data_IF_257616095172
#
_entry.id   IF_257616095172
#
_cell.length_a   1.000
_cell.length_b   1.000
_cell.length_c   1.000
_cell.angle_alpha   90.00
_cell.angle_beta   90.00
_cell.angle_gamma   90.00
#
_symmetry.space_group_name_H-M   'P 1'
#
loop_
_entity.id
_entity.type
_entity.pdbx_description
1 polymer ?
#
# COMPACT_ATOMS: atom_id res chain seq x y z
N UNK A 1 -3.89 -26.32 -20.82
CA UNK A 1 -3.47 -26.09 -19.27
C UNK A 1 -4.59 -25.07 -19.56
N UNK A 2 -5.22 -25.29 -18.52
CA UNK A 2 -5.96 -23.67 -17.73
C UNK A 2 -5.21 -22.94 -17.38
N UNK A 3 -5.44 -21.21 -17.52
CA UNK A 3 -4.64 -20.57 -17.07
C UNK A 3 -5.21 -20.68 -15.15
N UNK A 4 -3.97 -20.48 -14.86
CA UNK A 4 -3.86 -20.56 -13.12
C UNK A 4 -4.41 -19.01 -12.99
N UNK A 5 -5.39 -18.50 -12.01
CA UNK A 5 -5.99 -17.94 -11.54
C UNK A 5 -4.96 -17.02 -10.65
N UNK A 6 -4.50 -15.81 -11.11
CA UNK A 6 -3.88 -15.17 -10.54
C UNK A 6 -3.74 -14.67 -9.22
N UNK A 7 -3.94 -15.49 -7.77
CA UNK A 7 -3.90 -15.46 -6.72
C UNK A 7 -2.72 -14.41 -6.36
N UNK A 8 -2.58 -13.27 -5.31
CA UNK A 8 -1.64 -12.71 -4.67
C UNK A 8 -0.87 -13.66 -4.19
N UNK A 9 -1.75 -14.77 -3.58
CA UNK A 9 -1.31 -15.90 -2.57
C UNK A 9 -1.13 -16.83 -3.06
N UNK A 10 0.27 -17.79 -2.55
CA UNK A 10 -0.25 -19.44 -3.00
C UNK A 10 -1.05 -19.88 -2.28
N UNK A 11 -1.74 -20.94 -3.26
CA UNK A 11 -2.67 -22.16 -2.44
C UNK A 11 -2.98 -22.37 -0.90
N UNK A 12 -1.38 -22.90 -0.52
CA UNK A 12 -1.61 -22.89 0.81
C UNK A 12 -1.70 -21.62 2.00
N UNK A 13 -1.52 -20.93 1.27
CA UNK A 13 -1.56 -19.04 2.27
C UNK A 13 -2.64 -19.17 2.23
N UNK A 14 -3.92 -19.19 1.16
CA UNK A 14 -4.89 -19.26 1.14
C UNK A 14 -5.73 -19.91 2.20
N UNK A 15 -5.80 -21.18 2.21
CA UNK A 15 -6.13 -22.29 2.86
C UNK A 15 -5.69 -21.83 4.31
N UNK A 16 -4.02 -21.22 4.89
CA UNK A 16 -4.03 -21.14 6.03
C UNK A 16 -4.90 -19.70 6.39
N UNK A 17 -5.01 -18.65 5.74
CA UNK A 17 -5.92 -17.40 6.32
C UNK A 17 -7.38 -17.68 6.34
N UNK A 18 -7.88 -19.29 6.15
CA UNK A 18 -9.31 -19.47 6.55
C UNK A 18 -9.18 -19.91 7.92
N UNK A 19 -8.23 -20.48 8.82
CA UNK A 19 -7.69 -20.39 9.89
C UNK A 19 -7.94 -19.60 11.01
N UNK A 20 -8.48 -19.34 11.65
CA UNK A 20 -8.31 -18.84 13.13
C UNK A 20 -7.06 -19.12 13.68
N UNK A 21 -6.54 -17.92 14.72
CA UNK A 21 -5.39 -18.53 15.94
C UNK A 21 -5.62 -19.24 16.57
N UNK A 22 -5.08 -20.41 16.87
CA UNK A 22 -5.37 -21.62 17.30
C UNK A 22 -6.30 -22.67 17.06
N UNK A 23 -7.42 -22.69 15.85
CA UNK A 23 -7.89 -23.42 15.01
C UNK A 23 -6.48 -24.85 14.63
N UNK A 24 -7.10 -25.99 14.69
CA UNK A 24 -5.96 -26.81 14.16
C UNK A 24 -6.91 -28.24 13.16
N UNK A 25 -8.27 -27.68 12.65
CA UNK A 25 -8.58 -28.54 11.98
C UNK A 25 -10.19 -27.85 11.79
N UNK A 26 -10.34 -27.77 10.46
CA UNK A 26 -11.78 -27.40 9.58
C UNK A 26 -12.31 -28.45 9.18
N UNK A 27 -13.55 -28.46 8.80
CA UNK A 27 -14.28 -29.47 7.64
C UNK A 27 -13.85 -28.54 6.70
N UNK A 28 -13.90 -29.17 5.90
CA UNK A 28 -13.85 -29.20 4.17
C UNK A 28 -15.03 -28.07 3.22
N UNK A 29 -16.10 -28.40 4.07
CA UNK A 29 -17.21 -27.14 3.55
C UNK A 29 -16.88 -26.04 4.55
N UNK A 30 -16.43 -26.10 5.49
CA UNK A 30 -15.98 -24.38 6.11
C UNK A 30 -15.31 -23.48 5.91
N UNK A 31 -14.11 -24.56 5.26
CA UNK A 31 -12.62 -23.70 4.46
C UNK A 31 -13.65 -23.26 3.23
N UNK A 32 -14.39 -24.13 2.17
CA UNK A 32 -14.45 -23.42 1.22
C UNK A 32 -15.44 -22.44 1.21
N UNK A 33 -16.71 -21.85 2.52
CA UNK A 33 -16.98 -20.90 2.75
C UNK A 33 -16.29 -19.93 3.47
N UNK A 34 -15.44 -20.45 4.23
CA UNK A 34 -14.37 -18.61 4.09
C UNK A 34 -13.77 -18.44 2.99
N UNK A 35 -13.31 -19.34 2.50
CA UNK A 35 -12.54 -18.99 0.96
C UNK A 35 -13.35 -18.27 -0.10
N UNK A 36 -14.32 -18.69 0.01
CA UNK A 36 -15.53 -17.60 -1.42
C UNK A 36 -15.96 -16.77 -0.42
N UNK A 37 -15.92 -16.61 0.86
CA UNK A 37 -15.86 -15.21 1.19
C UNK A 37 -14.59 -14.20 1.36
N UNK A 38 -13.70 -14.40 0.48
CA UNK A 38 -12.13 -13.79 0.42
C UNK A 38 -12.10 -13.34 -1.19
N UNK A 39 -12.25 -12.12 -0.85
CA UNK A 39 -12.60 -11.12 -2.20
C UNK A 39 -11.29 -11.73 -3.64
N UNK A 40 -10.27 -12.47 -3.79
CA UNK A 40 -9.31 -13.10 -4.10
C UNK A 40 -9.72 -14.78 -4.34
N UNK A 41 -10.33 -14.78 -3.94
CA UNK A 41 -11.23 -16.52 -4.44
C UNK A 41 -12.46 -16.28 -4.94
N UNK A 42 -12.29 -17.03 -6.73
CA UNK A 42 -13.16 -17.25 -7.28
C UNK A 42 -14.33 -18.57 -6.71
N UNK A 43 -15.82 -18.50 -6.92
CA UNK A 43 -16.37 -19.50 -6.55
C UNK A 43 -16.46 -20.67 -7.04
N UNK A 44 -15.41 -21.39 -8.55
CA UNK A 44 -15.29 -22.31 -8.35
C UNK A 44 -14.02 -22.67 -8.58
N UNK A 45 -13.37 -22.04 -8.43
CA UNK A 45 -12.14 -21.99 -7.56
C UNK A 45 -11.04 -22.58 -6.42
N UNK A 46 -12.79 -22.29 -5.70
CA UNK A 46 -12.05 -22.73 -4.32
C UNK A 46 -11.87 -24.12 -3.53
N UNK A 47 -12.21 -25.07 -4.08
CA UNK A 47 -12.28 -26.73 -4.14
C UNK A 47 -11.41 -27.23 -4.98
N UNK A 48 -10.90 -26.66 -5.95
CA UNK A 48 -9.25 -26.82 -6.70
C UNK A 48 -8.01 -26.26 -5.90
N UNK A 49 -8.61 -25.37 -5.33
CA UNK A 49 -7.20 -24.74 -4.38
C UNK A 49 -6.83 -25.46 -3.38
N UNK A 50 -8.06 -26.05 -2.17
CA UNK A 50 -7.67 -27.09 -1.59
C UNK A 50 -7.31 -27.84 -1.85
N UNK A 51 -7.58 -28.62 -3.12
CA UNK A 51 -6.83 -29.97 -3.41
C UNK A 51 -5.19 -29.96 -3.43
N UNK A 52 -5.11 -28.68 -4.61
CA UNK A 52 -3.84 -28.26 -4.87
C UNK A 52 -2.70 -28.11 -3.57
N UNK A 53 -3.53 -27.39 -2.32
CA UNK A 53 -2.53 -27.16 -1.45
C UNK A 53 -2.49 -28.59 -1.00
N UNK A 54 -3.25 -29.71 -0.65
CA UNK A 54 -2.77 -30.63 -0.01
C UNK A 54 -2.02 -31.69 -0.50
N UNK A 55 -1.93 -31.46 -1.99
CA UNK A 55 -1.40 -32.20 -2.69
C UNK A 55 0.45 -31.87 -2.69
N UNK A 56 0.52 -30.75 -2.56
CA UNK A 56 2.32 -30.00 -2.64
C UNK A 56 2.79 -31.45 -1.15
N UNK A 57 4.18 -31.08 -1.99
CA UNK A 57 5.05 -32.23 -1.13
C UNK A 57 5.17 -31.65 0.81
N UNK A 58 5.54 -30.45 0.50
CA UNK A 58 5.82 -29.06 1.64
C UNK A 58 4.12 -28.82 2.54
N UNK A 59 2.94 -29.33 2.46
CA UNK A 59 1.94 -29.46 2.80
C UNK A 59 1.81 -28.82 4.36
N UNK A 60 1.43 -28.47 4.95
CA UNK A 60 1.02 -28.28 6.47
C UNK A 60 -0.24 -29.14 6.60
N UNK A 61 -1.30 -29.24 6.01
CA UNK A 61 -2.05 -30.00 5.44
C UNK A 61 -2.28 -31.24 5.51
N UNK A 62 -3.29 -31.89 6.34
CA UNK A 62 -3.70 -33.21 5.88
C UNK A 62 -5.28 -33.46 6.21
N UNK A 63 -5.57 -34.60 5.47
CA UNK A 63 -6.96 -35.24 5.44
C UNK A 63 -6.90 -36.08 6.99
N UNK A 64 -7.73 -35.42 7.72
CA UNK A 64 -7.72 -36.19 9.16
C UNK A 64 -8.47 -37.63 9.32
N UNK A 65 -9.09 -37.80 10.39
CA UNK A 65 -9.86 -39.25 10.17
C UNK A 65 -10.63 -39.56 9.08
N UNK A 66 -11.23 -38.57 8.67
CA UNK A 66 -11.95 -38.16 7.25
C UNK A 66 -11.75 -37.11 6.13
N UNK A 67 -11.83 -37.76 5.12
CA UNK A 67 -11.44 -36.57 3.75
C UNK A 67 -12.36 -35.06 4.00
N UNK A 68 -13.30 -35.42 4.96
CA UNK A 68 -14.79 -33.96 4.80
C UNK A 68 -13.78 -33.11 6.15
N UNK A 69 -12.13 -33.64 6.77
CA UNK A 69 -11.89 -32.77 8.11
C UNK A 69 -10.56 -32.74 7.51
N UNK A 70 -10.34 -31.36 7.28
CA UNK A 70 -8.49 -30.93 6.78
C UNK A 70 -7.83 -30.22 8.30
N UNK A 71 -6.89 -31.23 8.71
CA UNK A 71 -6.36 -30.95 9.66
C UNK A 71 -4.92 -30.10 9.36
N UNK A 72 -4.29 -28.96 9.99
CA UNK A 72 -3.60 -27.86 10.19
C UNK A 72 -2.06 -28.30 11.28
N UNK A 73 -1.22 -28.98 10.57
CA UNK A 73 0.16 -29.15 11.44
C UNK A 73 0.53 -28.01 11.73
N UNK A 74 0.83 -27.19 12.42
CA UNK A 74 1.43 -25.89 13.28
C UNK A 74 2.66 -26.29 13.43
N UNK A 75 3.96 -26.03 12.58
CA UNK A 75 5.46 -26.28 13.27
C UNK A 75 5.57 -25.00 13.49
N UNK A 76 5.98 -24.46 14.89
CA UNK A 76 7.00 -23.04 14.89
C UNK A 76 8.14 -23.23 15.36
N UNK A 77 9.26 -23.17 15.00
CA UNK A 77 10.46 -23.63 14.70
C UNK A 77 11.23 -21.83 15.70
N UNK A 78 12.14 -21.83 16.53
CA UNK A 78 12.78 -21.01 16.87
C UNK A 78 13.46 -19.58 16.27
N UNK A 79 14.24 -20.43 14.74
CA UNK A 79 14.29 -19.77 13.69
C UNK A 79 13.25 -18.42 13.26
N UNK A 80 11.82 -19.11 13.19
CA UNK A 80 10.46 -18.68 12.39
C UNK A 80 10.21 -17.00 13.56
N UNK A 81 10.87 -17.01 15.17
CA UNK A 81 11.02 -15.90 15.88
C UNK A 81 11.54 -14.77 15.07
N UNK A 82 13.07 -15.25 14.60
CA UNK A 82 13.81 -14.04 13.93
C UNK A 82 13.11 -13.79 13.10
N UNK A 83 12.71 -14.91 11.88
CA UNK A 83 12.31 -14.38 10.51
C UNK A 83 11.17 -13.38 11.21
N UNK A 84 10.06 -13.51 12.04
CA UNK A 84 9.49 -12.25 12.69
C UNK A 84 9.48 -11.04 12.71
N UNK A 85 11.02 -11.15 13.63
CA UNK A 85 11.48 -9.67 13.35
C UNK A 85 11.95 -8.76 12.49
N UNK A 86 12.69 -10.25 11.58
CA UNK A 86 13.32 -9.48 10.29
C UNK A 86 12.44 -8.62 9.13
N UNK A 87 10.97 -9.25 9.34
CA UNK A 87 9.97 -8.61 8.58
C UNK A 87 9.53 -7.99 9.51
N UNK A 88 9.44 -7.83 10.73
CA UNK A 88 8.45 -6.76 10.92
C UNK A 88 9.35 -5.43 11.10
N UNK A 89 10.89 -5.90 11.26
CA UNK A 89 11.70 -4.34 11.28
C UNK A 89 12.18 -4.34 9.65
N UNK A 90 11.64 -4.77 8.91
CA UNK A 90 12.11 -4.42 7.47
C UNK A 90 10.39 -4.08 6.62
N UNK A 91 9.54 -4.25 7.39
CA UNK A 91 8.29 -3.33 6.86
C UNK A 91 8.09 -3.92 5.41
N UNK A 92 8.27 -4.80 4.74
CA UNK A 92 8.06 -5.38 3.32
C UNK A 92 8.27 -6.77 3.31
N UNK A 93 7.38 -7.15 1.85
CA UNK A 93 7.62 -8.26 1.85
C UNK A 93 8.89 -8.95 1.40
N UNK A 94 9.80 -10.55 1.39
CA UNK A 94 11.14 -10.65 1.34
C UNK A 94 11.26 -12.11 0.73
N UNK A 95 11.80 -12.20 -0.13
CA UNK A 95 12.25 -13.59 -0.83
C UNK A 95 12.88 -14.27 0.31
N UNK A 96 13.40 -15.76 -0.56
CA UNK A 96 14.09 -16.65 0.37
C UNK A 96 14.98 -16.76 0.79
N UNK A 97 16.02 -15.83 -0.11
CA UNK A 97 17.47 -15.83 -0.36
C UNK A 97 17.90 -14.26 0.67
N UNK A 98 17.10 -13.49 0.51
CA UNK A 98 16.74 -12.14 1.35
C UNK A 98 16.75 -12.77 3.18
N UNK A 99 15.78 -13.06 3.19
CA UNK A 99 15.89 -14.03 4.40
C UNK A 99 17.08 -14.85 5.49
N UNK A 100 17.22 -15.98 4.05
CA UNK A 100 18.67 -16.45 4.42
C UNK A 100 19.77 -15.27 4.78
N UNK A 101 20.01 -14.08 4.12
CA UNK A 101 21.08 -13.70 3.73
C UNK A 101 21.05 -12.29 5.08
N UNK A 102 19.81 -12.02 5.56
CA UNK A 102 19.61 -11.56 7.04
C UNK A 102 19.82 -12.53 8.10
N UNK A 103 19.84 -13.78 8.20
CA UNK A 103 19.54 -14.20 8.84
C UNK A 103 20.89 -15.32 9.46
N UNK A 104 21.72 -14.76 8.12
CA UNK A 104 23.23 -15.62 8.22
C UNK A 104 24.14 -13.95 8.64
N UNK A 105 23.55 -12.94 8.44
CA UNK A 105 24.50 -11.41 9.15
C UNK A 105 24.29 -11.51 10.07
N UNK A 106 23.21 -12.18 10.51
CA UNK A 106 23.05 -12.40 12.01
C UNK A 106 23.82 -13.47 12.85
N UNK A 107 24.68 -14.13 12.17
CA UNK A 107 24.81 -15.54 12.84
C UNK A 107 24.03 -16.24 13.49
N UNK A 108 23.14 -16.59 12.96
CA UNK A 108 21.68 -17.47 13.61
C UNK A 108 21.77 -18.81 12.25
N UNK A 109 22.14 -19.17 11.58
CA UNK A 109 22.12 -19.94 10.59
C UNK A 109 23.81 -20.27 9.69
N UNK A 110 24.21 -21.14 9.20
CA UNK A 110 25.21 -21.83 8.25
C UNK A 110 24.92 -21.17 6.65
N UNK A 111 25.87 -21.34 5.87
CA UNK A 111 25.71 -21.42 4.86
C UNK A 111 25.01 -22.58 3.82
N UNK A 112 25.39 -23.20 4.40
CA UNK A 112 24.95 -24.73 3.98
C UNK A 112 23.20 -25.22 4.17
N UNK A 113 22.44 -23.69 5.27
CA UNK A 113 21.37 -24.00 5.50
C UNK A 113 20.05 -24.26 4.51
N UNK A 114 19.43 -25.08 4.59
CA UNK A 114 18.56 -25.13 3.54
C UNK A 114 17.02 -24.28 4.13
N UNK A 115 16.45 -23.22 3.07
CA UNK A 115 15.29 -22.39 3.65
C UNK A 115 14.03 -23.69 4.31
N UNK A 116 14.17 -24.69 3.59
CA UNK A 116 12.91 -25.45 3.84
C UNK A 116 12.79 -25.99 5.67
N UNK A 117 14.00 -25.94 6.08
CA UNK A 117 14.28 -25.71 7.67
C UNK A 117 13.87 -24.65 8.46
N UNK A 118 13.49 -24.09 8.17
CA UNK A 118 12.78 -22.60 8.50
C UNK A 118 11.32 -23.02 9.30
N UNK A 119 10.20 -24.07 8.52
CA UNK A 119 9.06 -24.06 8.73
C UNK A 119 8.20 -23.14 8.57
N UNK A 120 8.88 -21.99 8.14
CA UNK A 120 7.95 -20.86 7.94
C UNK A 120 6.39 -21.61 6.51
N UNK A 121 6.11 -22.40 6.16
CA UNK A 121 4.88 -23.35 5.54
C UNK A 121 4.00 -23.60 6.36
N UNK A 122 4.58 -24.48 7.90
CA UNK A 122 4.04 -24.12 8.75
C UNK A 122 3.52 -23.85 9.60
N UNK A 123 3.85 -22.60 9.47
CA UNK A 123 3.78 -21.48 10.97
C UNK A 123 2.88 -20.40 10.50
N UNK A 124 1.79 -20.49 10.83
CA UNK A 124 0.22 -19.79 10.92
C UNK A 124 0.70 -18.06 11.07
N UNK A 125 1.57 -17.55 11.46
CA UNK A 125 2.17 -15.87 11.30
C UNK A 125 2.81 -15.61 9.81
N UNK A 126 3.34 -16.69 8.85
CA UNK A 126 3.49 -16.06 7.30
C UNK A 126 2.65 -16.72 6.55
N UNK A 127 3.04 -15.85 5.45
CA UNK A 127 2.39 -16.26 4.23
C UNK A 127 3.13 -15.79 2.94
N UNK A 128 3.26 -16.51 2.06
CA UNK A 128 3.45 -16.65 0.83
C UNK A 128 2.89 -16.23 -0.42
N UNK A 129 3.39 -15.27 -1.37
CA UNK A 129 2.99 -14.96 -2.16
C UNK A 129 3.47 -15.71 -3.63
N UNK A 130 2.44 -15.18 -4.77
CA UNK A 130 2.10 -15.93 -6.09
C UNK A 130 4.06 -15.79 -6.33
N UNK A 131 4.61 -14.84 -6.26
CA UNK A 131 5.79 -14.69 -6.78
C UNK A 131 7.46 -15.12 -6.15
N UNK A 132 6.75 -15.81 -4.61
CA UNK A 132 7.75 -17.29 -3.48
C UNK A 132 7.91 -15.70 -2.95
N UNK A 133 7.72 -14.59 -2.59
CA UNK A 133 8.19 -13.81 -1.18
C UNK A 133 6.98 -14.12 -0.31
N UNK A 134 8.01 -14.06 1.13
CA UNK A 134 7.20 -14.03 2.82
C UNK A 134 6.55 -12.83 2.87
N UNK A 135 5.56 -12.57 3.83
CA UNK A 135 5.21 -11.61 4.34
C UNK A 135 4.46 -12.42 5.45
N UNK A 136 4.27 -11.39 6.75
CA UNK A 136 3.29 -11.38 7.74
C UNK A 136 1.89 -12.01 7.54
N UNK A 137 1.59 -13.10 7.71
CA UNK A 137 -0.32 -13.39 7.49
C UNK A 137 -1.29 -11.88 8.38
N UNK A 138 -0.50 -11.21 8.89
CA UNK A 138 -1.53 -10.24 9.47
C UNK A 138 -1.23 -9.01 8.80
N UNK A 139 -0.42 -9.12 7.74
CA UNK A 139 -0.47 -8.00 6.64
C UNK A 139 -1.90 -8.16 5.78
N UNK A 140 -2.47 -6.85 5.21
CA UNK A 140 -3.68 -6.90 4.56
C UNK A 140 -3.11 -6.27 3.25
N UNK A 141 -3.41 -6.66 2.42
CA UNK A 141 -2.75 -6.50 0.81
C UNK A 141 -3.91 -5.36 0.12
N UNK A 142 -3.67 -4.20 0.00
CA UNK A 142 -5.00 -3.18 -0.18
C UNK A 142 -4.62 -2.46 -1.46
N UNK A 143 -4.33 -3.33 -2.46
CA UNK A 143 -4.43 -3.10 -3.98
C UNK A 143 -5.66 -3.09 -4.39
N UNK A 144 -6.66 -3.53 -3.94
CA UNK A 144 -8.30 -2.92 -4.46
C UNK A 144 -8.86 -2.03 -3.79
N UNK A 145 -8.38 -1.64 -2.57
CA UNK A 145 -8.86 -0.39 -2.24
C UNK A 145 -8.53 0.97 -2.71
N UNK A 146 -7.09 0.42 -3.16
CA UNK A 146 -6.10 1.47 -3.94
C UNK A 146 -6.49 1.67 -5.19
N UNK A 147 -7.04 0.49 -6.34
CA UNK A 147 -7.87 0.61 -7.24
C UNK A 147 -8.73 1.44 -7.44
N UNK A 148 -9.95 1.06 -6.31
CA UNK A 148 -10.70 1.71 -6.18
C UNK A 148 -10.76 3.04 -5.92
N UNK A 149 -10.25 3.64 -5.03
CA UNK A 149 -9.42 5.23 -4.90
C UNK A 149 -9.25 5.71 -6.22
N UNK A 150 -8.77 5.25 -6.86
CA UNK A 150 -8.13 5.82 -8.42
C UNK A 150 -9.26 6.23 -9.03
N UNK A 151 -10.38 4.94 -9.37
CA UNK A 151 -10.98 5.40 -9.70
C UNK A 151 -12.57 5.82 -9.46
N UNK A 152 -12.48 6.17 -8.26
CA UNK A 152 -13.85 7.29 -7.57
C UNK A 152 -12.69 8.72 -7.82
N UNK A 153 -11.76 8.57 -7.81
CA UNK A 153 -10.67 9.95 -7.90
C UNK A 153 -10.07 10.73 -9.58
N UNK A 154 -10.98 9.42 -10.29
CA UNK A 154 -10.75 9.90 -11.68
C UNK A 154 -9.64 10.15 -12.16
N UNK A 155 -8.54 10.14 -11.24
CA UNK A 155 -6.60 10.43 -11.68
C UNK A 155 -6.09 8.94 -12.08
N UNK A 156 -5.60 9.35 -13.22
CA UNK A 156 -4.79 8.21 -13.98
C UNK A 156 -3.40 7.70 -13.35
N UNK A 157 -3.06 8.56 -12.49
CA UNK A 157 -1.44 8.19 -12.35
C UNK A 157 -1.65 8.95 -10.84
N UNK A 158 -0.93 8.08 -10.34
CA UNK A 158 -0.28 8.01 -8.32
C UNK A 158 0.59 7.97 -8.54
N UNK A 159 1.66 8.70 -8.10
CA UNK A 159 3.24 9.13 -7.43
C UNK A 159 3.32 7.94 -6.36
N UNK A 160 4.29 7.52 -6.41
CA UNK A 160 4.90 6.35 -5.16
C UNK A 160 5.15 6.64 -3.91
N UNK A 161 5.45 7.99 -3.96
CA UNK A 161 5.44 8.82 -2.76
C UNK A 161 4.38 8.75 -1.62
N UNK A 162 3.48 8.83 -2.64
CA UNK A 162 1.96 9.34 -2.18
C UNK A 162 1.17 8.11 -1.52
N UNK A 163 1.86 6.87 -1.78
CA UNK A 163 1.32 5.65 -1.87
C UNK A 163 0.69 5.67 0.07
N UNK A 164 1.84 5.86 0.78
CA UNK A 164 1.83 5.34 2.00
C UNK A 164 0.95 6.23 2.59
N UNK A 165 0.51 7.73 2.46
CA UNK A 165 -0.16 8.45 2.55
C UNK A 165 -2.10 8.39 1.93
N UNK A 166 -1.81 7.45 1.02
CA UNK A 166 -2.71 7.02 -0.03
C UNK A 166 -3.53 5.21 1.40
N UNK A 167 -2.92 4.93 1.90
CA UNK A 167 -2.86 3.74 2.16
C UNK A 167 -3.69 4.07 3.62
N UNK A 168 -2.71 4.81 4.23
CA UNK A 168 -3.66 5.44 5.89
C UNK A 168 -4.78 6.08 5.71
N UNK A 169 -5.39 7.17 5.03
CA UNK A 169 -6.52 7.64 4.37
C UNK A 169 -7.22 6.24 3.84
N UNK A 170 -7.32 5.35 3.24
CA UNK A 170 -8.29 4.54 2.51
C UNK A 170 -8.50 3.12 3.78
N UNK A 171 -7.76 3.24 4.42
CA UNK A 171 -7.75 1.89 5.37
C UNK A 171 -7.72 2.76 6.95
N UNK A 172 -7.63 3.86 7.43
CA UNK A 172 -7.89 4.55 9.07
C UNK A 172 -6.65 3.93 9.68
N UNK A 173 -5.75 3.13 9.38
CA UNK A 173 -4.80 2.54 10.02
C UNK A 173 -3.37 2.35 9.68
N UNK A 174 -2.71 2.53 11.08
CA UNK A 174 -1.08 2.55 10.43
C UNK A 174 -0.26 1.78 9.27
N UNK A 175 0.63 2.41 8.88
CA UNK A 175 1.50 1.69 7.92
C UNK A 175 2.34 0.47 8.08
N UNK A 176 2.17 -0.22 9.40
CA UNK A 176 2.66 -1.39 10.01
C UNK A 176 1.80 -2.61 9.25
N UNK A 177 0.76 -2.48 8.54
CA UNK A 177 0.01 -3.75 8.68
C UNK A 177 -0.93 -3.87 7.24
N UNK A 178 -0.79 -2.78 6.20
CA UNK A 178 -1.48 -2.60 4.98
C UNK A 178 0.05 -2.24 3.93
N UNK A 179 -0.09 -3.28 3.27
CA UNK A 179 1.04 -3.52 1.94
C UNK A 179 0.35 -3.24 0.88
N UNK A 180 0.72 -2.04 -0.30
CA UNK A 180 0.80 -2.01 -1.92
C UNK A 180 1.63 -2.76 -2.61
N UNK A 181 0.88 -3.38 -3.47
CA UNK A 181 2.17 -4.34 -3.71
C UNK A 181 1.68 -4.18 -5.40
N UNK A 182 1.72 -2.94 -6.42
CA UNK A 182 1.52 -3.27 -7.79
C UNK A 182 1.90 -4.08 -8.32
N UNK A 183 2.95 -4.57 -8.20
CA UNK A 183 3.45 -5.73 -8.86
C UNK A 183 2.91 -6.85 -9.17
N UNK A 184 2.07 -7.10 -8.37
CA UNK A 184 0.63 -8.34 -8.18
C UNK A 184 0.20 -8.27 -8.62
N UNK A 185 -0.45 -7.16 -9.34
CA UNK A 185 -1.64 -6.65 -9.85
C UNK A 185 -2.01 -6.20 -11.36
N UNK A 186 -1.82 -6.92 -12.20
CA UNK A 186 -1.78 -6.49 -13.71
C UNK A 186 -2.88 -5.62 -13.61
N UNK A 187 -3.51 -4.89 -12.81
CA UNK A 187 -4.40 -3.55 -13.57
C UNK A 187 -3.29 -2.59 -13.41
N UNK A 188 -2.36 -2.62 -12.15
CA UNK A 188 -1.42 -1.36 -12.36
C UNK A 188 0.18 -1.69 -12.89
N UNK A 189 0.58 -0.36 -13.58
CA UNK A 189 1.99 -0.66 -13.93
C UNK A 189 2.38 0.74 -13.55
N UNK A 190 4.08 -0.05 -12.96
CA UNK A 190 4.92 1.13 -12.67
C UNK A 190 5.74 1.62 -13.75
N UNK A 191 6.12 3.14 -14.00
CA UNK A 191 6.57 3.72 -14.90
C UNK A 191 6.95 4.47 -13.89
N UNK A 192 8.98 4.40 -13.79
CA UNK A 192 9.64 6.00 -13.05
C UNK A 192 9.04 5.81 -11.56
N UNK A 193 8.76 6.61 -11.29
CA UNK A 193 7.94 6.90 -9.76
C UNK A 193 7.09 7.19 -10.09
N UNK A 194 6.08 6.75 -10.50
CA UNK A 194 4.52 6.34 -11.07
C UNK A 194 3.88 5.56 -11.07
N UNK A 195 2.65 5.31 -10.69
CA UNK A 195 1.82 3.76 -10.77
C UNK A 195 0.52 4.85 -11.54
N UNK A 196 0.49 3.72 -13.10
CA UNK A 196 -0.63 3.80 -13.84
C UNK A 196 -1.41 2.98 -13.66
N UNK A 197 -2.62 3.36 -13.62
CA UNK A 197 -3.72 2.37 -14.25
C UNK A 197 -3.83 1.82 -15.56
N UNK A 198 -3.82 0.15 -16.00
CA UNK A 198 -4.15 -0.30 -17.16
C UNK A 198 -6.20 -0.08 -17.10
N UNK A 199 -6.54 0.94 -17.63
CA UNK A 199 -7.40 1.01 -17.94
C UNK A 199 -7.55 0.49 -19.43
N UNK A 200 -8.60 -0.56 -19.59
CA UNK A 200 -8.69 -1.89 -21.01
C UNK A 200 -8.95 -0.25 -21.96
N UNK A 201 -8.01 0.21 -22.23
CA UNK A 201 -8.82 1.35 -23.91
C UNK A 201 -7.80 -0.13 -24.36
N UNK A 202 -8.58 -0.61 -25.32
CA UNK A 202 -7.96 -1.94 -26.34
C UNK A 202 -7.20 -0.55 -27.61
N UNK A 203 -6.00 -0.39 -27.76
CA UNK A 203 -5.22 -0.28 -28.63
C UNK A 203 -5.22 -1.42 -29.55
N UNK A 204 -6.61 -1.42 -30.25
CA UNK A 204 -5.89 -2.10 -31.75
C UNK A 204 -4.81 -1.02 -32.34
N UNK A 205 -4.12 -2.04 -33.20
CA UNK A 205 -3.40 -1.56 -34.39
C UNK A 205 -1.59 -1.05 -33.62
N UNK A 206 -1.32 -1.67 -33.38
CA UNK A 206 0.65 -2.08 -33.51
C UNK A 206 0.45 -1.68 -35.47
N UNK A 207 0.74 -0.20 -35.89
CA UNK A 207 1.83 -0.70 -37.24
C UNK A 207 1.95 0.91 -37.69
N UNK A 208 3.19 1.01 -37.17
CA UNK A 208 4.58 2.15 -37.55
C UNK A 208 4.31 3.44 -38.27
N UNK A 209 5.10 4.45 -37.43
CA UNK A 209 5.69 5.67 -37.72
C UNK A 209 4.98 6.46 -39.29
N UNK A 210 5.62 7.55 -39.24
CA UNK A 210 5.82 8.44 -40.17
C UNK A 210 5.52 10.02 -39.46
N UNK A 211 6.78 10.75 -39.56
CA UNK A 211 6.83 12.28 -38.85
C UNK A 211 5.81 12.97 -40.14
N UNK A 212 5.43 14.06 -39.44
CA UNK A 212 5.51 15.40 -40.42
C UNK A 212 4.67 16.58 -39.48
N UNK A 213 5.40 17.28 -39.06
CA UNK A 213 5.04 18.66 -38.65
C UNK A 213 4.02 19.86 -39.25
N UNK A 214 3.19 20.34 -38.46
CA UNK A 214 2.88 22.27 -38.67
C UNK A 214 2.15 22.36 -37.21
N UNK A 215 2.41 23.31 -36.73
CA UNK A 215 1.84 23.97 -35.52
C UNK A 215 0.69 24.34 -36.13
N UNK A 216 -0.51 24.80 -34.83
CA UNK A 216 -0.70 25.87 -34.59
C UNK A 216 -1.90 26.11 -33.17
N UNK A 217 -1.66 26.84 -32.75
CA UNK A 217 -2.44 27.66 -31.22
C UNK A 217 -2.73 26.58 -30.54
N UNK A 218 -2.15 26.33 -29.30
CA UNK A 218 -1.79 27.21 -28.10
C UNK A 218 -3.25 27.87 -27.35
N UNK A 219 -3.63 27.27 -26.57
CA UNK A 219 -4.22 27.93 -25.38
C UNK A 219 -5.07 26.43 -24.58
N UNK A 220 -4.91 26.37 -23.15
CA UNK A 220 -5.41 25.34 -22.01
C UNK A 220 -4.64 24.57 -21.65
N UNK A 221 -3.41 24.67 -21.53
CA UNK A 221 -2.96 23.81 -20.59
C UNK A 221 -2.82 24.75 -19.36
N UNK A 222 -3.33 24.88 -17.96
CA UNK A 222 -3.12 25.14 -16.74
C UNK A 222 -3.93 24.93 -16.07
N UNK A 223 -5.00 23.70 -16.35
CA UNK A 223 -5.34 23.50 -14.89
C UNK A 223 -4.69 22.59 -13.93
N UNK A 224 -3.77 23.83 -13.13
CA UNK A 224 -2.94 23.59 -11.83
C UNK A 224 -3.68 22.11 -10.90
N UNK A 225 -2.57 21.30 -10.59
CA UNK A 225 -2.32 20.19 -9.59
C UNK A 225 -3.46 20.92 -8.11
N UNK A 226 -3.32 22.46 -7.97
CA UNK A 226 -3.92 22.82 -6.92
C UNK A 226 -5.25 23.03 -6.41
N UNK A 227 -6.25 22.66 -7.43
CA UNK A 227 -7.80 21.99 -7.45
C UNK A 227 -7.67 20.70 -6.69
N UNK A 228 -7.18 19.57 -7.22
CA UNK A 228 -6.93 18.08 -6.26
C UNK A 228 -7.17 18.24 -5.01
N UNK A 229 -6.15 19.16 -4.50
CA UNK A 229 -5.73 18.97 -2.90
C UNK A 229 -6.65 20.28 -2.37
N UNK A 230 -7.34 21.41 -2.88
CA UNK A 230 -8.27 22.01 -2.09
C UNK A 230 -9.74 21.09 -1.77
N UNK A 231 -10.28 20.11 -2.97
CA UNK A 231 -11.18 19.27 -2.77
C UNK A 231 -11.11 18.08 -1.78
N UNK A 232 -9.72 17.54 -1.57
CA UNK A 232 -9.64 16.63 -0.43
C UNK A 232 -9.57 17.23 1.13
N UNK A 233 -10.08 18.74 0.89
CA UNK A 233 -9.57 18.92 2.21
C UNK A 233 -11.45 19.53 2.86
N UNK A 234 -12.44 19.18 2.57
CA UNK A 234 -13.25 19.47 3.12
C UNK A 234 -14.36 18.71 3.18
N UNK A 235 -13.95 17.32 3.52
CA UNK A 235 -14.79 15.73 3.61
C UNK A 235 -13.77 15.39 4.98
N UNK A 236 -12.90 16.02 4.98
CA UNK A 236 -11.70 15.95 6.26
C UNK A 236 -12.20 15.97 7.39
N UNK A 237 -12.79 17.26 7.53
CA UNK A 237 -13.50 17.93 8.83
C UNK A 237 -14.54 16.82 9.27
N UNK A 238 -15.86 15.49 8.75
CA UNK A 238 -16.86 15.43 9.00
C UNK A 238 -16.43 14.23 9.40
N UNK A 239 -15.04 13.29 9.20
CA UNK A 239 -15.26 12.37 10.19
C UNK A 239 -14.44 11.16 10.54
N UNK A 240 -13.72 12.50 11.51
CA UNK A 240 -13.15 12.27 12.35
C UNK A 240 -13.24 12.08 13.94
N UNK A 241 -15.00 12.05 13.99
CA UNK A 241 -15.32 12.36 15.54
C UNK A 241 -15.52 10.83 16.45
N UNK A 242 -15.06 9.67 15.55
CA UNK A 242 -14.69 8.32 15.97
C UNK A 242 -13.82 7.78 16.50
N UNK A 243 -13.49 7.76 17.37
CA UNK A 243 -12.75 6.38 18.28
C UNK A 243 -11.18 6.18 18.01
N UNK A 244 -10.45 7.23 18.83
CA UNK A 244 -9.09 6.77 19.37
C UNK A 244 -8.06 7.89 20.30
N UNK A 245 -8.04 7.88 21.32
CA UNK A 245 -6.76 8.57 22.19
C UNK A 245 -6.07 9.23 21.50
N UNK A 246 -6.56 10.13 20.82
CA UNK A 246 -4.84 10.87 20.29
C UNK A 246 -3.92 10.57 21.31
N UNK A 247 -2.53 10.64 20.57
CA UNK A 247 -1.81 10.75 21.65
C UNK A 247 -0.70 12.30 21.29
N UNK A 248 -0.93 12.65 21.82
CA UNK A 248 0.05 14.12 22.27
C UNK A 248 0.90 14.14 21.26
N UNK A 249 1.60 13.88 20.57
CA UNK A 249 2.67 13.24 19.44
C UNK A 249 0.89 13.87 17.93
N UNK A 250 0.25 12.75 18.00
CA UNK A 250 -0.53 13.21 16.44
C UNK A 250 -1.47 14.17 16.54
N UNK A 251 -1.98 15.12 17.87
CA UNK A 251 -2.20 16.32 18.09
C UNK A 251 -0.75 17.26 17.82
N UNK A 252 0.06 17.03 18.16
CA UNK A 252 0.90 17.84 17.47
C UNK A 252 1.19 17.68 16.33
N UNK A 253 0.92 16.77 15.42
CA UNK A 253 1.43 16.64 13.93
C UNK A 253 0.29 17.35 13.53
N UNK A 254 -1.11 17.33 14.07
CA UNK A 254 -2.28 17.75 13.33
C UNK A 254 -2.17 19.41 13.42
N UNK A 255 -1.96 19.88 14.44
CA UNK A 255 -1.69 21.82 14.62
C UNK A 255 -0.91 22.02 13.78
N UNK A 256 0.84 20.86 13.51
CA UNK A 256 1.50 21.58 12.57
C UNK A 256 1.41 21.55 11.15
N UNK A 257 0.40 20.61 11.08
CA UNK A 257 -0.37 20.52 9.80
C UNK A 257 -1.56 21.63 9.32
N UNK A 258 -2.15 21.78 10.24
CA UNK A 258 -3.23 23.13 10.50
C UNK A 258 -2.69 24.40 10.24
N UNK A 259 -1.36 24.48 10.74
CA UNK A 259 -0.29 26.05 10.52
C UNK A 259 -0.18 26.09 9.25
N UNK A 260 0.46 24.86 8.61
CA UNK A 260 1.25 24.90 7.25
C UNK A 260 0.17 25.27 6.44
N UNK A 261 -1.32 24.42 6.40
CA UNK A 261 -2.46 24.83 5.39
C UNK A 261 -2.69 26.77 5.71
N UNK A 262 -2.89 26.83 6.78
CA UNK A 262 -3.36 28.37 7.08
C UNK A 262 -2.01 29.32 6.29
N UNK A 263 -0.54 28.92 6.45
CA UNK A 263 0.56 29.55 5.94
C UNK A 263 0.05 29.80 4.49
N UNK A 264 0.08 28.29 3.59
CA UNK A 264 -0.18 28.03 2.58
C UNK A 264 -1.19 29.18 1.79
N UNK A 265 -2.50 29.05 2.63
CA UNK A 265 -3.80 30.25 2.35
C UNK A 265 -3.41 31.42 2.33
N UNK A 266 -2.44 32.01 3.34
CA UNK A 266 -2.06 33.87 3.67
C UNK A 266 -0.78 33.63 2.17
N UNK A 267 -0.36 32.70 1.87
CA UNK A 267 0.63 33.04 0.96
C UNK A 267 -0.02 33.05 -0.42
N UNK A 268 -1.03 32.49 -0.96
CA UNK A 268 -1.64 32.64 -1.53
C UNK A 268 -2.50 34.05 -2.10
N UNK A 269 -3.35 34.02 -0.67
CA UNK A 269 -3.88 35.11 -0.78
C UNK A 269 -3.11 36.72 -0.49
N UNK A 270 -2.03 36.61 -0.24
CA UNK A 270 -1.03 37.83 -0.51
C UNK A 270 -0.50 37.96 -1.66
N UNK A 271 -0.63 36.89 -2.50
CA UNK A 271 -0.35 37.42 -4.15
C UNK A 271 -1.33 37.78 -4.69
N UNK A 272 -2.76 38.01 -4.52
CA UNK A 272 -3.90 38.56 -5.36
C UNK A 272 -3.93 39.67 -4.32
N UNK A 273 -3.48 40.31 -2.71
CA UNK A 273 -3.34 41.39 -2.19
C UNK A 273 -1.97 41.95 -3.22
N UNK A 274 -0.62 41.54 -3.56
CA UNK A 274 0.10 41.89 -4.08
C UNK A 274 -0.32 43.05 -5.19
N UNK A 275 -1.18 42.40 -6.17
CA UNK A 275 -2.14 42.62 -7.25
C UNK A 275 -2.62 43.32 -7.73
N UNK A 276 -3.18 43.57 -6.25
CA UNK A 276 -4.29 44.97 -5.85
C UNK A 276 -3.99 46.30 -5.64
N UNK A 277 -3.11 46.10 -4.54
CA UNK A 277 -2.16 46.77 -4.30
C UNK A 277 -1.16 47.68 -5.44
N UNK A 278 -0.87 46.71 -6.16
CA UNK A 278 -0.24 47.49 -7.24
C UNK A 278 -0.97 48.79 -8.41
N UNK A 279 -2.14 47.64 -8.80
CA UNK A 279 -3.56 48.33 -9.20
C UNK A 279 -3.63 49.77 -8.48
N UNK A 280 -4.01 49.24 -7.51
CA UNK A 280 -3.55 50.75 -6.56
C UNK A 280 -2.30 52.01 -6.35
N UNK A 281 -1.38 51.19 -6.82
CA UNK A 281 -0.25 51.72 -6.98
C UNK A 281 0.24 52.34 -5.28
N UNK A 282 0.31 51.64 -4.57
CA UNK A 282 0.11 51.77 -3.16
C UNK A 282 1.21 50.87 -2.75
N UNK A 283 2.69 51.65 -3.06
CA UNK A 283 3.98 51.07 -3.31
C UNK A 283 4.75 50.38 -1.69
N UNK A 284 3.79 51.01 -0.68
CA UNK A 284 4.41 50.77 0.95
C UNK A 284 3.51 49.69 1.42
N UNK A 285 1.76 49.28 0.78
CA UNK A 285 1.51 48.09 1.13
C UNK A 285 1.89 46.72 0.60
N UNK A 286 2.56 46.99 -0.52
CA UNK A 286 3.16 45.99 -1.47
C UNK A 286 4.59 45.49 -0.46
N UNK A 287 5.30 46.70 -0.02
CA UNK A 287 6.89 47.25 0.25
C UNK A 287 6.71 45.63 2.04
N UNK A 288 5.56 45.90 2.68
CA UNK A 288 5.13 45.09 3.99
C UNK A 288 4.42 44.01 3.49
N UNK A 289 3.80 43.25 2.32
CA UNK A 289 3.56 42.06 2.11
C UNK A 289 4.67 41.51 1.66
N UNK A 290 5.48 41.48 0.83
CA UNK A 290 6.33 41.30 0.68
C UNK A 290 7.29 40.83 2.54
N UNK A 291 7.52 41.67 2.87
CA UNK A 291 8.27 41.30 4.14
C UNK A 291 7.60 40.05 4.94
N UNK A 292 6.76 40.19 5.04
CA UNK A 292 5.39 39.35 5.67
C UNK A 292 5.54 37.71 5.00
N UNK A 293 5.58 37.98 3.63
CA UNK A 293 5.94 36.81 2.85
C UNK A 293 7.22 36.00 3.19
N UNK A 294 8.30 37.37 3.13
CA UNK A 294 9.64 36.18 3.52
C UNK A 294 9.83 36.21 5.06
N UNK A 295 9.31 36.65 5.74
CA UNK A 295 9.06 35.69 6.98
C UNK A 295 8.24 34.35 7.18
N UNK A 296 7.14 34.64 6.80
CA UNK A 296 6.20 33.02 6.12
C UNK A 296 6.88 32.16 5.48
N UNK A 297 7.92 32.42 4.71
CA UNK A 297 8.65 31.57 4.22
C UNK A 297 9.97 30.84 5.11
N UNK A 298 10.00 31.82 6.26
CA UNK A 298 11.41 31.28 6.81
C UNK A 298 10.90 30.28 8.14
N UNK A 299 9.42 30.81 8.24
CA UNK A 299 8.32 29.73 9.44
C UNK A 299 8.25 28.49 8.63
N UNK A 300 7.63 28.55 7.70
CA UNK A 300 7.51 27.07 6.79
C UNK A 300 8.83 26.31 6.76
N UNK A 301 9.63 26.92 6.25
CA UNK A 301 10.75 26.08 5.85
C UNK A 301 11.27 25.17 7.48
N UNK A 302 11.40 26.16 8.47
CA UNK A 302 11.88 25.84 9.90
C UNK A 302 10.20 24.31 10.37
N UNK A 303 9.28 24.70 10.17
CA UNK A 303 8.34 24.00 9.92
C UNK A 303 8.30 22.91 9.56
N UNK A 304 8.66 22.73 8.28
CA UNK A 304 9.05 21.56 7.36
C UNK A 304 10.36 20.47 8.18
N UNK A 305 11.12 21.55 8.46
CA UNK A 305 12.50 20.66 8.80
C UNK A 305 11.72 19.94 10.49
N UNK A 306 11.38 20.65 11.10
CA UNK A 306 10.74 19.95 12.41
C UNK A 306 9.52 18.81 11.87
N UNK A 307 8.96 18.52 11.21
CA UNK A 307 8.01 17.38 10.59
C UNK A 307 8.58 16.24 10.09
N UNK A 308 10.07 16.84 8.78
CA UNK A 308 11.23 15.94 8.31
C UNK A 308 11.74 15.12 9.89
N UNK A 309 11.91 16.04 11.09
CA UNK A 309 12.81 15.57 12.24
C UNK A 309 11.81 14.33 12.98
N UNK A 310 10.10 14.28 12.73
CA UNK A 310 9.34 13.85 13.00
C UNK A 310 8.68 12.40 12.79
N UNK A 311 9.30 12.52 11.16
CA UNK A 311 8.79 11.13 10.84
C UNK A 311 10.19 10.19 10.57
#
# INVERSE_FOLDING_TARGET
>A
MTPLLEHMYTPISLIKKTFKTGERSLSRDEILHRLRSMAQVEDQAAEPLIQLALDQPSSPFREGSSRAVIEYVQESQPLSQHVLRILQETGSPLSEEQILRKLRSLNLISWSFSFERLGLMGDHRFSQLSDGRWIMSEWEIVNDEIFELILRKETKEILMKDIPYIVQMVKGMSKRKNLFLPELDVRFRIVEDKILLQVDTQPMAEEQASESNNNLILESQHTSIMEVAAAMNQETLELVEVAGEKTVVDQVVEDLMGALIKLEKRSAEMKDEVITHFTANNLDAIKSLMSEKEKNEKVLLKIKDIVNDLS
#
